data_IF_217223693026
#
_entry.id   IF_217223693026
#
_cell.length_a   1.000
_cell.length_b   1.000
_cell.length_c   1.000
_cell.angle_alpha   90.00
_cell.angle_beta   90.00
_cell.angle_gamma   90.00
#
_symmetry.space_group_name_H-M   'P 1'
#
loop_
_entity.id
_entity.type
_entity.pdbx_description
1 polymer ?
#
# COMPACT_ATOMS: atom_id res chain seq x y z
N UNK A 1 -3.05 17.61 -21.01
CA UNK A 1 -2.75 17.69 -19.48
C UNK A 1 -1.40 16.89 -20.63
N UNK A 2 -0.45 17.10 -20.29
CA UNK A 2 1.54 16.92 -20.48
C UNK A 2 1.43 15.39 -19.87
N UNK A 3 1.91 14.63 -21.05
CA UNK A 3 1.55 13.21 -20.63
C UNK A 3 2.47 12.84 -19.89
N UNK A 4 3.47 13.45 -19.13
CA UNK A 4 4.06 13.12 -17.71
C UNK A 4 3.51 13.37 -16.64
N UNK A 5 2.64 14.08 -16.82
CA UNK A 5 0.84 14.40 -15.42
C UNK A 5 0.27 13.63 -15.43
N UNK A 6 0.01 13.04 -16.43
CA UNK A 6 -1.32 11.97 -17.13
C UNK A 6 -0.49 10.54 -16.19
N UNK A 7 0.61 10.42 -16.89
CA UNK A 7 1.01 9.02 -16.33
C UNK A 7 1.20 8.83 -14.79
N UNK A 8 1.89 10.06 -14.44
CA UNK A 8 1.84 9.80 -12.62
C UNK A 8 0.82 10.11 -11.93
N UNK A 9 -0.22 10.64 -12.43
CA UNK A 9 -1.69 10.38 -12.01
C UNK A 9 -2.26 9.26 -12.14
N UNK A 10 -2.59 8.38 -13.39
CA UNK A 10 -2.75 7.06 -13.85
C UNK A 10 -1.83 6.25 -12.55
N UNK A 11 -0.52 6.03 -12.78
CA UNK A 11 0.29 5.76 -11.88
C UNK A 11 0.24 5.53 -10.36
N UNK A 12 -0.56 6.64 -9.60
CA UNK A 12 -0.65 6.58 -8.37
C UNK A 12 -3.00 6.19 -8.40
N UNK A 13 -3.45 6.66 -8.86
CA UNK A 13 -4.58 6.12 -8.97
C UNK A 13 -4.73 4.22 -8.49
N UNK A 14 -4.18 3.82 -9.83
CA UNK A 14 -3.85 2.64 -10.54
C UNK A 14 -3.21 1.61 -9.46
N UNK A 15 -2.37 2.05 -8.79
CA UNK A 15 -0.86 1.55 -8.06
C UNK A 15 -2.06 1.54 -6.38
N UNK A 16 -2.40 2.85 -6.10
CA UNK A 16 -3.50 2.82 -4.89
C UNK A 16 -4.26 1.65 -4.90
N UNK A 17 -5.25 1.49 -5.85
CA UNK A 17 -6.60 0.46 -5.78
C UNK A 17 -6.17 -0.51 -5.57
N UNK A 18 -4.73 -1.17 -6.29
CA UNK A 18 -4.37 -2.14 -6.55
C UNK A 18 -3.59 -2.78 -4.81
N UNK A 19 -3.38 -1.81 -4.56
CA UNK A 19 -2.87 -2.28 -2.40
C UNK A 19 -4.23 -2.45 -1.88
N UNK A 20 -4.95 -1.64 -2.12
CA UNK A 20 -6.17 -1.45 -1.49
C UNK A 20 -6.91 -2.97 -1.87
N UNK A 21 -6.81 -3.76 -3.24
CA UNK A 21 -7.30 -4.69 -3.11
C UNK A 21 -6.42 -5.87 -2.72
N UNK A 22 -5.37 -5.48 -2.53
CA UNK A 22 -4.22 -6.46 -1.99
C UNK A 22 -4.75 -6.75 0.06
N UNK A 23 -4.78 -5.50 0.35
CA UNK A 23 -5.31 -5.69 1.90
C UNK A 23 -6.89 -6.16 1.83
N UNK A 24 -7.98 -6.03 0.94
CA UNK A 24 -9.22 -6.94 0.57
C UNK A 24 -8.90 -8.47 0.77
N UNK A 25 -8.00 -9.16 -0.67
CA UNK A 25 -7.67 -9.92 -0.06
C UNK A 25 -7.06 -10.89 0.74
N UNK A 26 -6.31 -10.29 1.70
CA UNK A 26 -5.60 -10.34 3.13
C UNK A 26 -6.68 -10.86 4.28
N UNK A 27 -7.54 -9.98 4.05
CA UNK A 27 -8.36 -9.87 5.02
C UNK A 27 -9.28 -11.18 4.48
N UNK A 28 -9.77 -11.28 3.57
CA UNK A 28 -10.14 -12.59 2.97
C UNK A 28 -9.91 -14.02 3.24
N UNK A 29 -8.60 -13.87 3.01
CA UNK A 29 -7.94 -15.38 3.39
C UNK A 29 -7.16 -15.71 4.77
N UNK A 30 -7.44 -14.29 5.60
CA UNK A 30 -7.15 -14.61 6.85
C UNK A 30 -8.59 -15.09 7.28
N UNK A 31 -9.35 -14.98 6.97
CA UNK A 31 -10.87 -15.17 7.57
C UNK A 31 -10.76 -16.57 6.78
N UNK A 32 -10.94 -16.70 5.73
CA UNK A 32 -11.20 -18.77 5.16
C UNK A 32 -10.34 -19.51 5.72
N UNK A 33 -8.80 -19.00 6.08
CA UNK A 33 -7.29 -19.90 6.46
C UNK A 33 -8.02 -20.18 7.87
N UNK A 34 -9.38 -20.12 8.53
CA UNK A 34 -9.08 -20.08 10.39
C UNK A 34 -8.23 -19.73 11.11
N UNK A 35 -7.46 -18.77 10.36
CA UNK A 35 -6.39 -18.27 11.01
C UNK A 35 -6.66 -17.40 12.47
N UNK A 36 -6.44 -17.80 13.47
CA UNK A 36 -6.80 -17.35 14.79
C UNK A 36 -6.73 -16.01 15.22
N UNK A 37 -7.43 -15.87 15.92
CA UNK A 37 -7.38 -14.09 16.59
C UNK A 37 -5.91 -13.58 16.21
N UNK A 38 -5.08 -14.39 16.80
CA UNK A 38 -3.55 -13.80 16.38
C UNK A 38 -3.37 -14.04 14.76
N UNK A 39 -3.28 -14.66 14.24
CA UNK A 39 -3.16 -14.86 12.88
C UNK A 39 -3.26 -13.95 12.21
N UNK A 40 -5.09 -13.51 12.18
CA UNK A 40 -5.30 -12.07 11.49
C UNK A 40 -4.73 -10.32 12.16
N UNK A 41 -4.44 -10.38 13.79
CA UNK A 41 -3.70 -9.48 14.02
C UNK A 41 -2.09 -9.63 13.01
N UNK A 42 -1.21 -10.64 12.85
CA UNK A 42 -0.11 -10.64 12.49
C UNK A 42 -0.51 -10.25 11.14
N UNK A 43 -1.22 -10.93 9.91
CA UNK A 43 -1.61 -10.54 9.07
C UNK A 43 -1.59 -9.04 8.61
N UNK A 44 -2.63 -8.69 9.58
CA UNK A 44 -2.69 -7.51 9.56
C UNK A 44 -1.35 -6.51 9.87
N UNK A 45 -1.06 -6.60 10.61
CA UNK A 45 0.36 -5.72 11.25
C UNK A 45 1.46 -5.93 9.77
N UNK A 46 1.71 -7.11 9.73
CA UNK A 46 2.15 -7.19 8.22
C UNK A 46 2.17 -6.24 6.73
N UNK A 47 0.72 -6.34 6.83
CA UNK A 47 0.56 -5.18 5.78
C UNK A 47 0.30 -4.09 6.51
N UNK A 48 -0.06 -3.94 6.83
CA UNK A 48 0.19 -2.61 7.80
C UNK A 48 1.70 -1.79 7.65
N UNK A 49 2.17 -2.89 8.06
CA UNK A 49 4.16 -1.81 7.95
C UNK A 49 4.40 -1.93 6.51
N UNK A 50 4.23 -2.82 5.74
CA UNK A 50 4.00 -2.92 3.50
C UNK A 50 3.71 -1.73 3.34
N UNK A 51 2.17 -1.22 3.71
CA UNK A 51 1.74 -0.22 3.66
C UNK A 51 2.97 1.39 4.19
N UNK A 52 2.46 0.98 5.41
CA UNK A 52 3.04 2.25 6.15
C UNK A 52 4.76 2.42 5.40
N UNK A 53 5.36 1.27 4.95
CA UNK A 53 6.84 1.79 3.93
C UNK A 53 6.72 2.38 3.01
N UNK A 54 5.71 1.67 2.01
CA UNK A 54 5.56 2.39 1.10
C UNK A 54 5.17 3.94 0.89
N UNK A 55 4.29 4.67 1.83
CA UNK A 55 4.14 5.59 2.02
C UNK A 55 5.58 6.74 2.52
N UNK A 56 5.88 5.81 3.51
CA UNK A 56 7.15 6.37 4.26
C UNK A 56 8.42 6.86 3.44
N UNK A 57 8.38 5.76 2.16
CA UNK A 57 9.49 6.42 1.45
C UNK A 57 9.12 7.59 0.27
N UNK A 58 7.91 7.24 0.03
CA UNK A 58 7.36 8.68 -0.96
C UNK A 58 7.17 10.28 -0.23
N UNK A 59 7.14 9.90 1.37
CA UNK A 59 7.61 11.40 1.85
C UNK A 59 9.03 11.12 2.12
N UNK A 60 10.15 10.04 2.25
CA UNK A 60 11.39 10.58 2.74
C UNK A 60 11.93 11.06 1.42
N UNK A 61 11.69 10.40 -0.11
CA UNK A 61 11.70 10.90 -1.32
C UNK A 61 11.83 12.52 -1.40
N UNK A 62 10.07 13.08 -1.03
CA UNK A 62 9.90 14.44 -1.25
C UNK A 62 10.85 15.54 -0.07
N UNK A 63 10.78 15.00 0.73
CA UNK A 63 11.83 15.59 1.99
C UNK A 63 13.44 15.79 2.00
N UNK A 64 13.73 14.46 1.59
CA UNK A 64 15.41 14.18 1.69
C UNK A 64 16.17 14.07 0.08
N UNK A 65 15.41 13.70 -0.70
CA UNK A 65 16.37 13.92 -2.18
C UNK A 65 16.08 14.63 -3.35
N UNK A 66 14.46 15.22 -2.53
CA UNK A 66 14.08 16.70 -3.64
C UNK A 66 14.64 17.59 -2.75
N UNK A 67 15.82 18.35 -3.16
CA UNK A 67 15.93 19.69 -2.69
C UNK A 67 15.12 20.64 -3.52
N UNK A 68 14.30 21.21 -2.84
CA UNK A 68 13.21 22.44 -3.32
C UNK A 68 13.42 22.91 -4.76
#
# INVERSE_FOLDING_TARGET
MDEAVFADWALKICLTGLIIFLGFIVWNLGKESKAGKFGIAVLFLVLGLGVFGFVFKELLIKFLVLPK
#
